data_IF_042456351478
#
_entry.id   IF_042456351478
#
_cell.length_a   1.000
_cell.length_b   1.000
_cell.length_c   1.000
_cell.angle_alpha   90.00
_cell.angle_beta   90.00
_cell.angle_gamma   90.00
#
_symmetry.space_group_name_H-M   'P 1'
#
loop_
_entity.id
_entity.type
_entity.pdbx_description
1 polymer ?
#
# COMPACT_ATOMS: atom_id res chain seq x y z
N UNK A 1 13.33 26.83 -1.86
CA UNK A 1 13.43 25.65 -3.43
C UNK A 1 12.08 25.60 -3.86
N UNK A 2 11.91 25.90 -4.94
CA UNK A 2 10.06 25.24 -5.34
C UNK A 2 10.17 23.79 -5.14
N UNK A 3 8.72 23.86 -5.08
CA UNK A 3 8.67 22.15 -4.81
C UNK A 3 7.71 21.81 -6.13
N UNK A 4 8.56 21.06 -6.71
CA UNK A 4 7.70 20.61 -8.22
C UNK A 4 6.78 19.06 -7.31
N UNK A 5 5.09 19.74 -8.30
CA UNK A 5 4.21 18.83 -7.82
C UNK A 5 3.90 17.98 -9.16
N UNK A 6 3.96 16.60 -9.65
CA UNK A 6 2.81 16.05 -10.49
C UNK A 6 1.10 15.96 -9.35
N UNK A 7 0.51 15.82 -10.40
CA UNK A 7 -1.13 15.61 -9.86
C UNK A 7 -1.61 14.21 -10.99
N UNK A 8 -1.84 13.41 -9.98
CA UNK A 8 -2.15 11.86 -11.28
C UNK A 8 -3.67 11.39 -10.29
N UNK A 9 -5.00 11.60 -11.45
CA UNK A 9 -6.03 11.80 -10.83
C UNK A 9 -6.91 12.05 -12.29
N UNK A 10 -7.70 10.70 -12.37
CA UNK A 10 -8.62 10.68 -13.51
C UNK A 10 -9.76 11.75 -13.55
N UNK A 11 -10.61 12.22 -12.45
CA UNK A 11 -11.46 13.14 -12.24
C UNK A 11 -10.77 14.80 -12.76
N UNK A 12 -10.73 14.73 -13.99
CA UNK A 12 -10.29 15.90 -14.49
C UNK A 12 -10.66 17.62 -13.54
N UNK A 13 -11.89 17.13 -13.15
CA UNK A 13 -12.65 19.00 -12.19
C UNK A 13 -11.76 18.80 -10.57
N UNK A 14 -11.54 17.44 -10.44
CA UNK A 14 -10.63 17.56 -9.23
C UNK A 14 -8.80 17.84 -9.46
N UNK A 15 -8.66 17.34 -10.09
CA UNK A 15 -7.20 17.78 -11.27
C UNK A 15 -7.18 19.18 -11.42
N UNK A 16 -8.11 19.83 -12.08
CA UNK A 16 -8.30 21.63 -12.04
C UNK A 16 -8.07 21.77 -10.78
N UNK A 17 -8.70 21.63 -9.49
CA UNK A 17 -9.46 22.31 -8.47
C UNK A 17 -7.96 21.81 -7.71
N UNK A 18 -7.04 20.74 -7.58
CA UNK A 18 -5.66 20.75 -7.23
C UNK A 18 -4.69 21.62 -7.69
N UNK A 19 -5.24 21.99 -9.20
CA UNK A 19 -4.01 23.18 -9.77
C UNK A 19 -4.15 24.19 -9.39
N UNK A 20 -5.42 24.53 -9.26
CA UNK A 20 -5.34 25.88 -8.79
C UNK A 20 -5.17 26.11 -7.26
N UNK A 21 -5.81 25.23 -6.84
CA UNK A 21 -5.12 25.27 -5.40
C UNK A 21 -3.79 25.71 -4.64
N UNK A 22 -2.69 24.63 -5.60
CA UNK A 22 -1.78 24.61 -5.22
C UNK A 22 -1.00 25.41 -5.59
N UNK A 23 -1.25 26.33 -6.91
CA UNK A 23 -0.97 27.41 -7.79
C UNK A 23 -0.86 28.69 -6.51
N UNK A 24 -1.82 28.59 -5.88
CA UNK A 24 -1.75 29.51 -4.87
C UNK A 24 -0.81 30.23 -3.68
N UNK A 25 0.24 29.09 -4.30
CA UNK A 25 1.04 29.29 -3.38
C UNK A 25 2.32 29.50 -4.33
N UNK A 26 3.37 30.58 -4.11
CA UNK A 26 4.38 30.97 -4.59
C UNK A 26 5.58 29.91 -4.95
N UNK A 27 5.75 28.88 -4.01
CA UNK A 27 6.86 28.00 -3.06
C UNK A 27 5.86 26.98 -3.86
N UNK A 28 4.93 26.28 -4.28
CA UNK A 28 4.31 25.08 -5.29
C UNK A 28 4.62 25.54 -6.99
N UNK A 29 5.19 24.24 -7.51
CA UNK A 29 4.90 24.13 -8.70
C UNK A 29 4.21 23.15 -9.37
N UNK A 30 2.90 23.00 -10.30
CA UNK A 30 2.36 21.93 -10.91
C UNK A 30 3.15 21.86 -11.69
N UNK A 31 3.84 20.78 -12.24
CA UNK A 31 4.72 20.51 -13.10
C UNK A 31 4.60 19.86 -14.37
N UNK A 32 3.04 18.76 -13.42
CA UNK A 32 2.86 17.55 -14.42
C UNK A 32 1.23 17.65 -13.73
N UNK A 33 0.27 17.11 -15.14
CA UNK A 33 -0.86 17.19 -14.32
C UNK A 33 -1.78 16.00 -15.09
N UNK A 34 -1.82 14.85 -14.71
CA UNK A 34 -1.90 13.53 -15.77
C UNK A 34 -3.45 12.39 -15.06
N UNK A 35 -4.12 12.17 -16.33
CA UNK A 35 -5.41 11.45 -16.00
C UNK A 35 -4.96 10.09 -15.66
N UNK A 36 -3.81 9.12 -15.81
CA UNK A 36 -3.40 8.24 -15.57
C UNK A 36 -1.69 8.00 -15.09
N UNK A 37 -1.79 6.92 -14.81
CA UNK A 37 -0.18 6.30 -14.28
C UNK A 37 0.88 6.12 -15.19
N UNK A 38 0.28 6.16 -17.02
CA UNK A 38 1.04 5.55 -17.44
C UNK A 38 1.41 6.74 -18.35
N UNK A 39 1.20 8.13 -18.76
CA UNK A 39 0.98 9.18 -18.88
C UNK A 39 2.51 9.68 -18.03
N UNK A 40 1.74 9.83 -16.58
CA UNK A 40 2.61 10.42 -15.81
C UNK A 40 4.23 9.38 -15.74
N UNK A 41 4.10 8.41 -15.82
CA UNK A 41 5.27 7.38 -15.56
C UNK A 41 6.39 8.14 -16.62
N UNK A 42 5.88 8.04 -18.40
CA UNK A 42 6.38 8.59 -19.38
C UNK A 42 7.62 10.10 -18.95
N UNK A 43 6.61 10.77 -18.29
CA UNK A 43 7.12 11.89 -18.11
C UNK A 43 7.66 12.72 -17.16
N UNK A 44 7.94 11.43 -16.24
CA UNK A 44 8.50 11.27 -15.03
C UNK A 44 10.11 12.39 -14.58
N UNK A 45 10.46 12.22 -16.00
CA UNK A 45 12.12 12.74 -16.07
C UNK A 45 12.47 14.09 -16.08
N UNK A 46 11.21 14.51 -16.94
CA UNK A 46 11.15 15.75 -17.54
C UNK A 46 10.61 16.68 -16.11
N UNK A 47 9.95 16.08 -15.84
CA UNK A 47 8.52 16.71 -15.08
C UNK A 47 9.90 16.74 -13.48
N UNK A 48 10.85 16.08 -12.93
CA UNK A 48 11.33 15.67 -12.17
C UNK A 48 10.89 16.25 -10.67
N UNK A 49 9.50 15.32 -10.34
CA UNK A 49 8.61 15.83 -9.13
C UNK A 49 9.23 15.49 -7.88
N UNK A 50 9.45 16.80 -6.77
CA UNK A 50 9.30 16.34 -5.60
C UNK A 50 8.23 15.91 -4.65
N UNK A 51 7.22 15.87 -5.15
CA UNK A 51 5.98 15.95 -4.36
C UNK A 51 5.05 15.18 -5.68
N UNK A 52 4.45 14.04 -5.44
CA UNK A 52 3.24 13.08 -5.88
C UNK A 52 2.09 13.26 -5.19
N UNK A 53 1.01 13.74 -6.11
CA UNK A 53 -0.51 13.75 -5.75
C UNK A 53 -1.32 12.41 -6.43
N UNK A 54 -1.34 11.07 -5.77
CA UNK A 54 -1.90 10.11 -6.46
C UNK A 54 -3.50 9.49 -6.27
N UNK A 55 -4.34 9.45 -6.72
CA UNK A 55 -5.22 8.69 -6.63
C UNK A 55 -5.01 7.31 -6.93
N UNK A 56 -5.96 5.86 -6.34
CA UNK A 56 -5.83 5.03 -6.11
C UNK A 56 -6.78 4.04 -7.07
N UNK A 57 -7.59 5.08 -7.85
CA UNK A 57 -8.26 4.68 -8.13
C UNK A 57 -8.47 5.28 -9.73
N UNK A 58 -7.86 4.42 -10.41
CA UNK A 58 -7.14 5.45 -12.04
C UNK A 58 -7.07 4.13 -13.07
N UNK A 59 -7.73 4.59 -14.33
CA UNK A 59 -8.25 3.71 -15.58
C UNK A 59 -6.07 3.08 -15.45
N UNK A 60 -6.09 1.59 -16.22
CA UNK A 60 -5.09 1.17 -16.31
C UNK A 60 -4.36 0.50 -15.19
N UNK A 61 -2.93 1.13 -14.95
CA UNK A 61 -2.30 0.80 -13.67
C UNK A 61 -2.63 1.85 -12.72
N UNK A 62 -3.36 1.07 -11.81
CA UNK A 62 -3.87 1.66 -10.18
C UNK A 62 -2.52 2.39 -10.04
N UNK A 63 -2.87 3.29 -8.74
CA UNK A 63 -1.81 4.43 -7.99
C UNK A 63 -0.81 3.95 -7.21
N UNK A 64 -1.93 2.17 -6.60
CA UNK A 64 -0.67 1.57 -5.82
C UNK A 64 0.61 1.32 -6.39
N UNK A 65 0.54 0.74 -7.67
CA UNK A 65 1.44 0.17 -8.92
C UNK A 65 2.16 1.37 -9.52
N UNK A 66 1.86 2.65 -9.37
CA UNK A 66 2.27 3.92 -10.29
C UNK A 66 2.64 4.32 -9.00
N UNK A 67 2.66 4.00 -7.63
CA UNK A 67 3.36 4.50 -6.67
C UNK A 67 4.93 3.76 -6.50
N UNK A 68 4.60 2.34 -6.61
CA UNK A 68 5.72 1.43 -6.60
C UNK A 68 6.77 1.80 -7.64
N UNK A 69 6.22 2.17 -9.49
CA UNK A 69 7.21 2.16 -10.53
C UNK A 69 7.77 3.69 -9.92
N UNK A 70 7.32 4.42 -9.51
CA UNK A 70 7.91 5.96 -9.36
C UNK A 70 8.41 5.78 -8.03
N UNK A 71 8.37 5.45 -7.04
CA UNK A 71 9.68 5.05 -6.52
C UNK A 71 10.93 4.33 -6.57
N UNK A 72 10.55 3.37 -7.81
CA UNK A 72 12.14 2.67 -8.05
C UNK A 72 12.50 3.74 -9.02
N UNK A 73 11.87 4.42 -9.74
CA UNK A 73 12.84 5.53 -10.78
C UNK A 73 13.25 6.58 -9.85
N UNK A 74 12.43 7.55 -9.28
CA UNK A 74 12.33 8.66 -8.00
C UNK A 74 12.10 8.40 -6.53
N UNK A 75 13.35 7.30 -6.14
CA UNK A 75 13.25 7.19 -4.53
C UNK A 75 13.07 8.77 -3.92
N UNK A 76 13.50 9.83 -4.36
CA UNK A 76 13.51 10.51 -2.78
C UNK A 76 12.27 11.79 -3.44
N UNK A 77 11.08 11.06 -4.45
CA UNK A 77 10.05 11.68 -4.69
C UNK A 77 9.39 11.04 -3.46
N UNK A 78 8.12 12.01 -2.91
CA UNK A 78 7.38 12.37 -2.12
C UNK A 78 6.02 11.68 -2.50
N UNK A 79 5.28 10.64 -2.02
CA UNK A 79 4.02 9.95 -2.58
C UNK A 79 2.98 10.44 -1.58
N UNK A 80 1.87 11.23 -1.76
CA UNK A 80 0.63 11.73 -1.15
C UNK A 80 -0.20 10.53 -1.67
N UNK A 81 -0.77 9.98 -1.65
CA UNK A 81 -2.13 9.22 -2.09
C UNK A 81 -3.15 10.05 -1.47
N UNK A 82 -4.37 10.28 -2.12
CA UNK A 82 -5.48 11.18 -2.06
C UNK A 82 -6.48 10.15 -2.83
N UNK A 83 -7.59 9.61 -2.13
CA UNK A 83 -8.67 8.40 -2.29
C UNK A 83 -9.80 8.98 -1.66
N UNK A 84 -10.38 7.80 -1.86
CA UNK A 84 -11.94 7.51 -1.57
C UNK A 84 -11.56 6.33 -0.39
N UNK A 85 -11.21 5.88 -0.43
CA UNK A 85 -10.68 4.45 0.06
C UNK A 85 -10.23 4.43 1.57
N UNK A 86 -10.58 4.11 2.66
CA UNK A 86 -10.44 4.44 4.19
C UNK A 86 -10.05 2.75 4.57
N UNK A 87 -9.72 1.52 3.71
CA UNK A 87 -10.11 0.20 4.12
C UNK A 87 -8.52 0.13 4.61
N UNK A 88 -8.27 -0.52 5.75
CA UNK A 88 -7.09 -1.07 6.22
C UNK A 88 -6.20 -1.77 5.11
N UNK A 89 -6.63 -2.75 4.36
CA UNK A 89 -5.43 -3.12 3.36
C UNK A 89 -5.12 -2.13 2.48
N UNK A 90 -5.96 -1.30 1.42
CA UNK A 90 -5.64 -0.58 0.68
C UNK A 90 -4.80 0.51 1.12
N UNK A 91 -5.05 1.03 2.85
CA UNK A 91 -4.17 1.73 3.32
C UNK A 91 -2.69 1.24 3.16
N UNK A 92 -2.41 0.17 3.50
CA UNK A 92 -1.22 -1.05 3.90
C UNK A 92 -0.71 -1.08 2.99
N UNK A 93 -1.13 -1.54 2.04
CA UNK A 93 -0.57 -2.07 0.84
C UNK A 93 0.04 -0.69 0.05
N UNK A 94 -0.72 0.69 -0.02
CA UNK A 94 -0.32 1.83 -0.59
C UNK A 94 0.94 2.30 0.12
N UNK A 95 1.38 2.12 1.66
CA UNK A 95 2.15 2.44 2.36
C UNK A 95 3.37 1.62 1.73
N UNK A 96 3.30 0.00 1.90
CA UNK A 96 4.11 -1.01 1.78
C UNK A 96 4.91 -0.28 0.19
N UNK A 97 3.79 0.05 -0.57
CA UNK A 97 4.51 0.48 -2.05
C UNK A 97 5.27 2.21 -2.05
N UNK A 98 5.40 2.27 -1.21
CA UNK A 98 6.60 3.75 -0.91
C UNK A 98 5.68 4.80 -0.77
N UNK A 99 4.39 4.78 -0.32
CA UNK A 99 3.83 6.10 -0.18
C UNK A 99 4.09 7.04 1.36
N UNK A 100 4.45 7.89 1.59
CA UNK A 100 4.93 8.61 2.18
C UNK A 100 3.79 9.44 2.97
N UNK A 101 2.53 9.60 2.57
CA UNK A 101 1.56 10.19 3.18
C UNK A 101 -0.03 9.46 2.23
N UNK A 102 -0.89 9.59 3.21
CA UNK A 102 -2.41 9.04 2.97
C UNK A 102 -3.79 10.04 3.25
N UNK A 103 -3.95 10.68 2.32
CA UNK A 103 -5.55 11.40 2.74
C UNK A 103 -6.23 11.13 2.07
N UNK A 104 -8.00 11.22 2.41
CA UNK A 104 -9.11 11.29 1.75
C UNK A 104 -9.92 12.40 0.90
N UNK A 105 -10.43 12.22 -0.07
CA UNK A 105 -10.39 13.03 -0.93
C UNK A 105 -11.74 13.98 -0.36
N UNK A 106 -12.26 13.46 0.89
CA UNK A 106 -13.12 14.54 1.99
C UNK A 106 -11.93 15.36 2.73
N UNK A 107 -10.92 15.29 2.37
CA UNK A 107 -10.39 16.75 3.18
C UNK A 107 -9.79 17.76 2.27
N UNK A 108 -10.44 18.99 3.80
CA UNK A 108 -10.40 20.36 3.40
C UNK A 108 -9.30 20.63 2.90
N UNK A 109 -9.50 21.89 2.09
CA UNK A 109 -8.14 22.61 1.33
C UNK A 109 -6.86 22.25 2.59
N UNK A 110 -7.05 22.96 3.57
CA UNK A 110 -5.98 23.35 4.57
C UNK A 110 -5.73 21.91 4.81
N UNK A 111 -6.00 20.97 5.31
CA UNK A 111 -5.42 19.44 5.36
C UNK A 111 -4.51 19.24 4.18
N UNK A 112 -4.89 19.52 3.55
CA UNK A 112 -3.87 19.18 1.92
C UNK A 112 -3.03 20.10 2.04
N UNK A 113 -3.00 21.23 2.50
CA UNK A 113 -1.82 21.97 2.21
C UNK A 113 -0.90 21.79 3.26
N UNK A 114 -1.30 21.68 4.73
CA UNK A 114 -0.80 20.83 5.62
C UNK A 114 -0.31 19.70 5.67
N UNK A 115 -0.64 18.96 4.75
CA UNK A 115 -0.13 17.39 4.74
C UNK A 115 1.09 17.71 3.12
N UNK A 116 0.87 18.69 2.63
CA UNK A 116 2.31 18.84 1.58
C UNK A 116 3.18 19.20 2.60
N UNK A 117 3.10 20.09 3.53
CA UNK A 117 4.31 21.15 4.43
C UNK A 117 4.90 19.85 5.26
N UNK A 118 4.09 18.75 5.91
CA UNK A 118 4.21 18.10 6.50
C UNK A 118 5.57 16.68 6.20
N UNK A 119 5.20 16.69 4.77
CA UNK A 119 5.84 15.86 3.91
C UNK A 119 6.99 16.21 3.70
N UNK A 120 7.13 17.82 3.48
CA UNK A 120 8.55 18.48 2.88
C UNK A 120 9.43 18.43 4.04
N UNK A 121 8.90 18.50 5.44
CA UNK A 121 9.75 18.47 6.76
C UNK A 121 9.97 16.86 7.08
N UNK A 122 9.44 16.14 6.06
CA UNK A 122 9.80 14.57 6.52
C UNK A 122 9.08 13.91 7.40
N UNK A 123 7.51 14.37 7.50
CA UNK A 123 6.69 13.57 7.62
C UNK A 123 5.76 12.57 7.08
N UNK A 124 5.21 12.18 7.97
CA UNK A 124 4.08 11.31 7.13
C UNK A 124 2.28 11.58 7.41
N UNK A 125 1.53 12.20 6.54
CA UNK A 125 0.64 13.43 6.64
C UNK A 125 -0.11 11.57 6.69
N UNK A 126 -1.34 12.17 7.50
CA UNK A 126 -2.63 10.84 7.88
C UNK A 126 -3.39 11.13 8.65
N UNK A 127 -4.49 10.77 8.39
CA UNK A 127 -6.02 11.25 9.33
C UNK A 127 -5.44 10.22 10.89
N UNK A 128 -6.18 10.34 12.13
CA UNK A 128 -6.30 10.10 13.27
C UNK A 128 -6.85 7.94 12.99
N UNK A 129 -7.54 8.16 12.17
CA UNK A 129 -8.22 7.18 11.02
C UNK A 129 -7.34 6.07 10.67
N UNK A 130 -6.89 6.80 9.45
CA UNK A 130 -5.65 6.00 8.92
C UNK A 130 -4.69 5.76 9.74
N UNK A 131 -3.94 6.35 10.62
CA UNK A 131 -3.54 5.89 11.66
C UNK A 131 -3.12 4.52 12.58
N UNK A 132 -4.73 4.84 13.04
CA UNK A 132 -5.55 3.51 13.05
C UNK A 132 -5.10 2.60 12.82
N UNK A 133 -5.61 2.06 11.37
CA UNK A 133 -5.51 1.34 10.13
C UNK A 133 -4.06 0.91 10.18
N UNK A 134 -3.17 1.26 10.07
CA UNK A 134 -1.82 1.29 9.96
C UNK A 134 -1.24 0.68 11.28
N UNK A 135 -1.55 1.21 12.69
CA UNK A 135 -1.06 0.17 13.54
C UNK A 135 -2.04 -0.91 13.80
N UNK A 136 -3.28 -1.26 13.61
CA UNK A 136 -4.00 -2.31 13.54
C UNK A 136 -3.46 -3.39 12.56
N UNK A 137 -2.87 -2.42 11.42
CA UNK A 137 -2.31 -3.96 10.45
C UNK A 137 -1.08 -4.48 11.07
N UNK A 138 -0.40 -4.19 11.65
CA UNK A 138 1.22 -4.64 12.59
C UNK A 138 0.40 -6.46 13.63
N UNK A 139 -1.01 -5.88 13.91
CA UNK A 139 -1.43 -6.31 15.00
C UNK A 139 -1.95 -7.76 14.32
N UNK A 140 -1.48 -9.27 14.46
CA UNK A 140 -1.73 -10.47 14.21
C UNK A 140 -3.10 -10.40 14.61
N UNK A 141 -3.57 -11.39 13.91
CA UNK A 141 -5.11 -12.07 13.48
C UNK A 141 -5.11 -11.81 15.13
N UNK A 142 -6.16 -12.55 16.17
CA UNK A 142 -5.98 -12.97 17.29
C UNK A 142 -6.99 -13.74 16.70
N UNK A 143 -8.24 -13.56 16.28
CA UNK A 143 -9.04 -14.41 15.93
C UNK A 143 -8.79 -15.24 14.93
N UNK A 144 -7.59 -15.99 14.66
CA UNK A 144 -7.23 -17.01 13.93
C UNK A 144 -7.70 -18.11 13.92
N UNK A 145 -8.78 -18.95 13.18
CA UNK A 145 -9.09 -20.02 13.07
C UNK A 145 -8.13 -21.28 12.96
N UNK A 146 -6.68 -20.86 12.90
CA UNK A 146 -5.20 -21.73 13.02
C UNK A 146 -4.93 -21.75 14.26
N UNK A 147 -4.56 -23.17 14.90
CA UNK A 147 -3.99 -23.21 15.84
C UNK A 147 -2.37 -22.62 15.80
N UNK A 148 -2.05 -22.28 16.77
CA UNK A 148 -0.58 -21.85 16.83
C UNK A 148 0.64 -22.85 15.83
N UNK A 149 0.11 -24.31 16.21
CA UNK A 149 1.16 -25.31 15.10
C UNK A 149 0.63 -25.01 13.61
N UNK A 150 -0.45 -25.06 13.34
CA UNK A 150 -1.11 -24.63 11.84
C UNK A 150 0.00 -23.75 11.43
N UNK A 151 -0.42 -22.35 11.76
CA UNK A 151 0.09 -20.95 11.64
C UNK A 151 1.74 -20.92 11.60
N UNK A 152 2.26 -21.64 12.75
CA UNK A 152 3.80 -22.09 12.14
C UNK A 152 3.92 -23.13 10.74
N UNK A 153 3.44 -23.91 10.71
CA UNK A 153 3.51 -24.62 9.60
C UNK A 153 3.56 -23.63 8.41
N UNK A 154 2.33 -23.24 8.60
CA UNK A 154 1.77 -22.44 6.76
C UNK A 154 2.56 -21.03 6.69
N UNK A 155 3.27 -20.73 7.88
CA UNK A 155 4.32 -19.45 7.85
C UNK A 155 5.85 -19.89 6.95
N UNK A 156 6.10 -21.23 7.36
CA UNK A 156 7.26 -22.05 7.08
C UNK A 156 7.05 -22.54 5.64
N UNK A 157 5.79 -22.77 4.72
CA UNK A 157 5.12 -22.87 3.45
C UNK A 157 4.75 -21.80 2.32
N UNK A 158 5.25 -20.83 3.51
CA UNK A 158 4.78 -19.39 2.62
C UNK A 158 6.33 -18.87 2.55
N UNK A 159 7.54 -19.28 3.59
CA UNK A 159 8.87 -19.35 2.98
C UNK A 159 8.76 -20.17 1.98
N UNK A 160 8.82 -20.88 1.33
CA UNK A 160 9.41 -22.44 0.53
C UNK A 160 9.65 -23.29 0.96
N UNK A 161 9.81 -23.54 1.99
CA UNK A 161 10.45 -25.00 2.73
C UNK A 161 9.09 -26.32 2.38
N UNK A 162 9.92 -27.07 2.24
CA UNK A 162 9.57 -28.55 1.66
C UNK A 162 8.97 -28.89 3.47
N UNK A 163 7.96 -30.04 2.89
CA UNK A 163 7.36 -30.49 4.28
C UNK A 163 8.17 -31.37 4.86
N UNK A 164 9.37 -31.92 4.43
CA UNK A 164 10.20 -32.68 4.56
C UNK A 164 11.12 -31.89 6.00
N UNK A 165 11.58 -30.65 5.60
CA UNK A 165 12.52 -29.83 5.92
C UNK A 165 11.49 -28.63 7.52
N UNK A 166 9.90 -29.24 6.80
CA UNK A 166 9.13 -28.42 8.25
C UNK A 166 9.03 -29.59 9.33
N UNK A 167 9.13 -30.74 9.05
CA UNK A 167 8.70 -31.74 9.94
C UNK A 167 10.25 -32.14 10.99
N UNK A 168 11.13 -31.84 10.13
CA UNK A 168 13.05 -31.37 11.07
C UNK A 168 12.69 -30.24 11.66
N UNK A 169 12.23 -29.33 10.96
CA UNK A 169 12.89 -28.11 12.10
C UNK A 169 11.81 -27.90 13.54
N UNK A 170 10.75 -28.77 13.00
CA UNK A 170 9.56 -28.66 14.04
C UNK A 170 9.71 -29.65 14.60
N UNK A 171 10.69 -30.80 14.73
CA UNK A 171 10.50 -32.31 15.52
C UNK A 171 9.22 -32.91 15.51
N UNK A 172 8.63 -33.06 14.25
CA UNK A 172 7.56 -34.00 13.54
C UNK A 172 7.27 -35.25 12.64
N UNK A 173 6.86 -36.13 12.20
CA UNK A 173 6.85 -36.68 11.43
C UNK A 173 6.34 -35.81 10.25
N UNK A 174 6.71 -36.21 8.56
CA UNK A 174 6.42 -35.71 7.69
C UNK A 174 4.73 -35.62 7.48
N UNK A 175 4.29 -37.34 7.81
CA UNK A 175 2.69 -37.49 7.93
C UNK A 175 2.11 -36.37 8.63
N UNK A 176 2.69 -35.79 10.03
CA UNK A 176 2.11 -35.18 10.83
C UNK A 176 2.22 -33.56 10.28
N UNK A 177 3.00 -33.13 9.53
CA UNK A 177 2.36 -32.05 8.87
C UNK A 177 1.50 -31.65 7.61
N UNK A 178 1.51 -33.59 6.76
CA UNK A 178 0.47 -33.41 5.84
C UNK A 178 -0.98 -33.34 6.42
N UNK A 179 -0.84 -33.89 7.49
CA UNK A 179 -1.74 -34.13 8.66
C UNK A 179 -2.29 -32.16 8.86
N UNK A 180 -1.63 -32.02 9.44
CA UNK A 180 -1.53 -30.13 9.83
C UNK A 180 -2.14 -29.54 8.33
N UNK A 181 -1.66 -29.88 7.55
CA UNK A 181 -2.16 -29.10 6.22
C UNK A 181 -3.45 -29.42 5.22
N UNK A 182 -3.99 -30.37 5.48
CA UNK A 182 -5.22 -30.96 4.84
C UNK A 182 -6.52 -29.87 6.44
N UNK A 183 -5.72 -29.67 7.89
CA UNK A 183 -7.21 -28.90 8.80
C UNK A 183 -6.87 -27.40 8.62
N UNK A 184 -5.22 -26.82 7.93
CA UNK A 184 -5.48 -25.63 6.99
C UNK A 184 -6.20 -25.30 5.99
N UNK A 185 -6.39 -26.17 5.57
CA UNK A 185 -7.08 -26.00 3.96
C UNK A 185 -8.33 -26.36 4.19
N UNK A 186 -9.01 -26.89 5.22
CA UNK A 186 -10.62 -27.04 5.63
C UNK A 186 -10.97 -25.89 6.45
N UNK A 187 -9.82 -25.40 7.24
CA UNK A 187 -10.28 -23.62 8.52
C UNK A 187 -10.14 -22.99 7.52
N UNK A 188 -9.18 -22.70 6.57
CA UNK A 188 -9.31 -21.45 5.40
C UNK A 188 -10.00 -21.17 4.23
N UNK A 189 -11.16 -22.70 3.98
CA UNK A 189 -11.56 -23.23 3.07
C UNK A 189 -11.26 -22.77 2.04
N UNK A 190 -10.04 -23.64 1.40
CA UNK A 190 -9.12 -23.27 0.27
C UNK A 190 -9.02 -24.84 -0.28
N UNK A 191 -8.73 -25.15 -1.05
CA UNK A 191 -8.15 -26.45 -1.63
C UNK A 191 -6.64 -26.72 -2.34
N UNK A 192 -5.64 -25.94 -2.46
CA UNK A 192 -4.33 -25.62 -2.68
C UNK A 192 -3.55 -24.98 -1.56
N UNK A 193 -2.09 -25.24 -2.09
CA UNK A 193 -1.10 -24.41 -0.76
C UNK A 193 -1.13 -23.25 -1.46
N UNK A 194 -1.59 -22.67 -2.68
CA UNK A 194 -1.11 -21.24 -3.17
C UNK A 194 -2.07 -19.97 -2.87
N UNK A 195 -3.72 -21.00 -2.42
CA UNK A 195 -4.48 -20.46 -2.20
C UNK A 195 -4.57 -20.43 -0.12
N UNK A 196 -3.91 -21.31 0.03
CA UNK A 196 -3.92 -21.11 1.51
C UNK A 196 -3.10 -20.16 2.09
N UNK A 197 -1.94 -19.78 1.46
CA UNK A 197 -0.39 -18.82 1.75
C UNK A 197 -1.53 -17.63 1.34
N UNK A 198 -2.01 -17.01 0.01
CA UNK A 198 -3.14 -15.88 0.19
C UNK A 198 -3.99 -15.74 0.87
N UNK A 199 -4.61 -16.15 1.13
CA UNK A 199 -6.26 -16.18 2.08
C UNK A 199 -5.01 -16.42 3.32
N UNK A 200 -4.22 -16.67 4.10
CA UNK A 200 -3.42 -16.66 5.04
C UNK A 200 -2.90 -15.14 5.32
N UNK A 201 -2.03 -14.57 3.46
CA UNK A 201 -1.60 -13.48 4.34
C UNK A 201 -3.08 -12.41 4.12
N UNK A 202 -4.14 -12.24 3.09
CA UNK A 202 -5.33 -11.10 3.71
C UNK A 202 -5.98 -11.52 4.84
N UNK A 203 -5.98 -12.52 5.41
CA UNK A 203 -6.42 -12.43 6.68
C UNK A 203 -5.47 -12.63 7.95
N UNK A 204 -3.98 -12.25 7.31
CA UNK A 204 -2.86 -11.68 8.85
C UNK A 204 -3.11 -12.67 9.15
N UNK A 205 -2.59 -14.18 9.29
CA UNK A 205 -2.86 -15.17 10.02
C UNK A 205 -1.43 -15.80 10.29
N UNK A 206 -0.65 -15.33 8.76
CA UNK A 206 0.95 -15.53 8.92
C UNK A 206 1.58 -14.03 8.57
#
# INVERSE_FOLDING_TARGET
>A
MQQRIVIIEDNQQIREAFTLLLNLRDDFSVVGNYGNCEEAIKNLSDDAPNIVLMDIDLPGISGIEGTKIIKKNLPAANIIIITVFENGKTVFDALCAGATGYLTKNSDRDRLMSAIDEVIKGGAPMSSKIARLVVQSFQKNTNSPLTSRETEILSQIAEGKSYTNIADTIFISKETVKYHIKNIYIKLQVNNKADAIKRANEDRLI
#
